data_IF_665427250968
#
_entry.id   IF_665427250968
#
_cell.length_a   1.000
_cell.length_b   1.000
_cell.length_c   1.000
_cell.angle_alpha   90.00
_cell.angle_beta   90.00
_cell.angle_gamma   90.00
#
_symmetry.space_group_name_H-M   'P 1'
#
loop_
_entity.id
_entity.type
_entity.pdbx_description
1 polymer ?
#
# COMPACT_ATOMS: atom_id res chain seq x y z
N UNK A 1 13.81 5.13 -17.06
CA UNK A 1 14.70 5.63 -16.17
C UNK A 1 14.25 5.57 -14.90
N UNK A 2 14.83 4.66 -13.67
CA UNK A 2 14.50 4.58 -12.41
C UNK A 2 15.40 5.77 -11.29
N UNK A 3 14.74 5.88 -10.53
CA UNK A 3 15.39 6.47 -9.48
C UNK A 3 16.53 5.38 -7.97
N UNK A 4 16.75 4.96 -8.94
CA UNK A 4 16.83 4.17 -8.03
C UNK A 4 17.01 3.64 -6.42
N UNK A 5 15.56 3.44 -6.64
CA UNK A 5 14.80 3.11 -5.05
C UNK A 5 14.04 1.35 -5.31
N UNK A 6 14.80 1.06 -5.79
CA UNK A 6 14.52 -0.20 -5.93
C UNK A 6 14.55 -1.59 -4.52
N UNK A 7 15.95 -0.85 -3.95
CA UNK A 7 15.36 -1.47 -2.82
C UNK A 7 14.82 -1.46 -1.99
N UNK A 8 13.90 0.13 -1.68
CA UNK A 8 13.21 1.05 -0.83
C UNK A 8 11.79 0.39 -1.53
N UNK A 9 11.12 -0.44 -2.42
CA UNK A 9 10.22 -0.67 -2.91
C UNK A 9 10.74 -2.45 -2.72
N UNK A 10 12.00 -2.92 -3.21
CA UNK A 10 11.57 -4.45 -3.05
C UNK A 10 11.46 -5.37 -1.79
N UNK A 11 11.72 -4.75 -0.76
CA UNK A 11 11.82 -5.06 0.29
C UNK A 11 10.92 -5.16 0.95
N UNK A 12 9.61 -3.62 1.09
CA UNK A 12 8.34 -3.93 1.55
C UNK A 12 7.35 -4.98 0.42
N UNK A 13 7.86 -4.67 -0.59
CA UNK A 13 6.71 -5.70 -1.61
C UNK A 13 7.47 -7.16 -1.31
N UNK A 14 8.12 -7.79 -1.26
CA UNK A 14 8.61 -8.89 -0.75
C UNK A 14 7.65 -9.24 1.17
N UNK A 15 7.61 -7.93 1.80
CA UNK A 15 7.15 -8.34 2.85
C UNK A 15 5.64 -8.88 2.73
N UNK A 16 4.83 -7.83 2.05
CA UNK A 16 3.20 -7.75 1.65
C UNK A 16 3.01 -9.16 1.25
N UNK A 17 3.89 -9.47 0.26
CA UNK A 17 3.55 -10.23 -0.47
C UNK A 17 3.64 -11.27 0.43
N UNK A 18 4.49 -12.01 0.94
CA UNK A 18 4.67 -13.22 1.92
C UNK A 18 3.38 -13.15 2.95
N UNK A 19 3.49 -11.66 3.49
CA UNK A 19 1.75 -11.73 4.97
C UNK A 19 0.30 -12.02 3.49
N UNK A 20 0.94 -11.66 2.15
CA UNK A 20 -0.46 -11.83 1.59
C UNK A 20 -0.65 -13.41 1.12
N UNK A 21 0.38 -13.98 1.11
CA UNK A 21 0.41 -15.40 0.67
C UNK A 21 0.16 -16.26 2.10
N UNK A 22 0.51 -15.84 3.32
CA UNK A 22 0.93 -16.07 4.85
C UNK A 22 -0.92 -16.32 4.92
N UNK A 23 -1.43 -15.10 4.86
CA UNK A 23 -3.11 -14.91 4.92
C UNK A 23 -4.09 -16.07 4.37
N UNK A 24 -3.58 -16.08 2.95
CA UNK A 24 -4.23 -17.07 2.03
C UNK A 24 -3.89 -18.43 2.07
N UNK A 25 -2.84 -18.75 2.65
CA UNK A 25 -2.97 -20.28 3.14
C UNK A 25 -3.55 -20.57 4.42
N UNK A 26 -3.21 -20.17 5.91
CA UNK A 26 -4.08 -19.96 6.95
C UNK A 26 -5.49 -19.33 7.02
N UNK A 27 -5.60 -18.27 6.89
CA UNK A 27 -7.19 -17.70 6.45
C UNK A 27 -8.23 -17.69 5.45
N UNK A 28 -7.93 -18.27 4.86
CA UNK A 28 -8.83 -18.43 3.51
C UNK A 28 -10.55 -18.25 4.05
N UNK A 29 -11.04 -17.76 3.22
CA UNK A 29 -13.08 -17.84 3.55
C UNK A 29 -13.18 -16.76 4.95
N UNK A 30 -12.10 -16.37 5.54
CA UNK A 30 -13.31 -15.46 6.90
C UNK A 30 -12.23 -14.17 6.44
N UNK A 31 -13.19 -13.39 6.90
CA UNK A 31 -12.99 -12.01 6.64
C UNK A 31 -11.69 -11.49 7.35
N UNK A 32 -11.07 -11.75 7.93
CA UNK A 32 -9.89 -11.25 8.22
C UNK A 32 -8.87 -11.52 7.01
N UNK A 33 -8.82 -12.77 6.75
CA UNK A 33 -8.52 -12.73 5.37
C UNK A 33 -8.53 -12.00 4.21
N UNK A 34 -9.78 -11.65 4.20
CA UNK A 34 -10.31 -10.35 3.83
C UNK A 34 -9.87 -9.01 3.87
N UNK A 35 -9.57 -8.52 4.92
CA UNK A 35 -9.45 -7.58 5.57
C UNK A 35 -7.82 -7.21 4.75
N UNK A 36 -7.09 -8.51 5.46
CA UNK A 36 -5.76 -8.22 5.08
C UNK A 36 -5.07 -8.22 3.87
N UNK A 37 -5.61 -9.38 3.20
CA UNK A 37 -5.76 -8.68 1.57
C UNK A 37 -5.56 -7.64 1.30
N UNK A 38 -7.16 -6.65 1.37
CA UNK A 38 -7.14 -5.54 1.45
C UNK A 38 -6.31 -4.09 1.20
N UNK A 39 -5.82 -5.01 2.83
CA UNK A 39 -4.64 -4.01 3.12
C UNK A 39 -3.28 -4.10 2.86
N UNK A 40 -3.15 -5.12 2.22
CA UNK A 40 -1.56 -5.50 1.51
C UNK A 40 -1.74 -4.89 -0.26
N UNK A 41 -3.05 -5.34 -0.59
CA UNK A 41 -3.16 -4.38 -2.36
C UNK A 41 -2.78 -2.77 -2.51
N UNK A 42 -3.59 -2.46 -0.64
CA UNK A 42 -3.35 -0.87 -0.59
C UNK A 42 -1.96 -0.36 0.04
N UNK A 43 -0.64 -1.22 0.32
CA UNK A 43 0.57 -1.11 0.67
C UNK A 43 1.42 -1.21 -0.37
N UNK A 44 0.73 -1.81 -1.80
CA UNK A 44 1.25 -1.65 -2.97
C UNK A 44 1.29 -0.26 -3.31
N UNK A 45 0.05 0.32 -3.00
CA UNK A 45 -0.28 1.60 -3.66
C UNK A 45 0.91 2.11 -3.15
N UNK A 46 1.39 2.16 -1.81
CA UNK A 46 2.18 3.24 -1.09
C UNK A 46 3.73 3.26 -1.65
N UNK A 47 3.77 1.77 -1.52
CA UNK A 47 5.47 1.33 -2.92
C UNK A 47 5.49 1.96 -3.79
N UNK A 48 4.65 1.55 -4.56
CA UNK A 48 4.66 2.38 -5.90
C UNK A 48 4.97 3.45 -6.06
N UNK A 49 4.16 4.63 -4.78
CA UNK A 49 4.19 5.96 -4.79
C UNK A 49 5.95 6.40 -4.47
N UNK A 50 5.72 5.88 -3.37
CA UNK A 50 7.47 5.97 -2.98
C UNK A 50 8.43 5.91 -3.70
N UNK A 51 8.28 4.41 -4.65
CA UNK A 51 9.19 4.04 -5.31
C UNK A 51 9.73 4.98 -6.20
N UNK A 52 8.44 5.47 -6.67
CA UNK A 52 8.34 6.58 -8.02
C UNK A 52 8.41 8.33 -7.69
N UNK A 53 9.15 8.21 -6.25
CA UNK A 53 8.90 9.87 -5.88
C UNK A 53 8.05 10.52 -5.58
N UNK A 54 6.57 10.13 -5.50
CA UNK A 54 4.94 10.79 -5.11
C UNK A 54 5.10 10.89 -6.83
N UNK A 55 4.99 10.39 -8.32
CA UNK A 55 4.63 10.76 -9.50
C UNK A 55 3.27 10.40 -9.23
N UNK A 56 2.66 11.53 -10.00
CA UNK A 56 0.97 11.40 -9.74
C UNK A 56 0.18 9.55 -10.63
N UNK A 57 1.36 9.55 -11.70
CA UNK A 57 0.97 8.21 -11.85
C UNK A 57 0.71 6.71 -10.84
N UNK A 58 1.74 6.55 -10.20
CA UNK A 58 1.61 5.56 -9.52
C UNK A 58 0.25 5.43 -8.61
N UNK A 59 -0.46 6.75 -8.11
CA UNK A 59 -1.26 6.89 -7.56
C UNK A 59 -2.36 6.11 -8.03
N UNK A 60 -2.86 6.27 -9.32
CA UNK A 60 -3.77 5.55 -10.23
C UNK A 60 -4.21 3.93 -9.57
N UNK A 61 -3.35 3.66 -8.89
CA UNK A 61 -3.00 2.28 -8.13
C UNK A 61 -4.44 1.79 -6.84
N UNK A 62 -4.08 3.19 -5.94
CA UNK A 62 -5.48 3.74 -5.03
C UNK A 62 -6.78 3.41 -5.78
N UNK A 63 -6.86 3.87 -6.62
CA UNK A 63 -8.66 3.96 -7.63
C UNK A 63 -8.80 2.29 -8.30
N UNK A 64 -7.64 1.65 -8.43
CA UNK A 64 -7.97 0.17 -9.21
C UNK A 64 -7.94 -0.70 -8.11
N UNK A 65 -7.06 -0.85 -6.95
CA UNK A 65 -7.88 -1.28 -5.17
C UNK A 65 -9.08 -1.08 -5.26
N UNK A 66 -9.30 0.11 -5.13
CA UNK A 66 -10.89 0.78 -4.99
C UNK A 66 -11.89 -0.19 -5.44
N UNK A 67 -11.88 -0.32 -6.70
CA UNK A 67 -12.24 -0.93 -7.48
C UNK A 67 -12.92 -2.18 -7.10
N UNK A 68 -11.35 -2.77 -6.83
CA UNK A 68 -11.38 -4.20 -6.42
C UNK A 68 -12.71 -4.47 -5.03
N UNK A 69 -11.94 -3.65 -4.64
CA UNK A 69 -13.08 -3.85 -2.37
C UNK A 69 -14.55 -3.84 -3.18
N UNK A 70 -15.15 -3.12 -3.85
CA UNK A 70 -16.37 -3.19 -4.50
C UNK A 70 -16.87 -4.71 -4.93
N UNK A 71 -15.91 -5.46 -5.34
CA UNK A 71 -15.91 -7.10 -6.08
C UNK A 71 -16.39 -7.80 -5.00
N UNK A 72 -15.99 -7.34 -3.69
CA UNK A 72 -16.06 -8.18 -2.22
C UNK A 72 -17.73 -8.11 -1.57
N UNK A 73 -18.09 -6.88 -2.12
CA UNK A 73 -19.66 -6.82 -1.68
C UNK A 73 -19.90 -6.43 -0.14
N UNK A 74 -18.74 -6.15 0.59
CA UNK A 74 -18.46 -6.24 1.92
C UNK A 74 -17.72 -4.55 2.01
N UNK A 75 -18.37 -4.02 3.06
CA UNK A 75 -17.48 -2.38 3.24
C UNK A 75 -16.59 -2.29 3.99
N UNK A 76 -16.36 -3.41 4.85
CA UNK A 76 -15.56 -3.62 5.96
C UNK A 76 -13.91 -3.65 5.52
N UNK A 77 -13.85 -4.40 4.29
CA UNK A 77 -12.29 -4.16 3.37
C UNK A 77 -12.09 -3.04 2.91
N UNK A 78 -13.30 -2.34 1.94
CA UNK A 78 -12.94 -1.00 1.73
C UNK A 78 -12.61 0.46 2.77
N UNK A 79 -13.63 0.18 3.95
CA UNK A 79 -12.76 0.91 4.92
C UNK A 79 -11.60 0.75 5.35
N UNK A 80 -10.99 -0.64 5.57
CA UNK A 80 -9.67 -0.84 6.19
C UNK A 80 -8.50 -0.44 5.26
N UNK A 81 -8.75 -0.50 3.55
CA UNK A 81 -7.91 0.28 2.78
C UNK A 81 -7.96 1.61 2.63
N UNK A 82 -8.81 2.06 2.59
CA UNK A 82 -9.19 3.84 2.54
C UNK A 82 -8.87 4.05 4.18
N UNK A 83 -8.81 3.51 5.30
CA UNK A 83 -8.11 3.85 6.61
C UNK A 83 -6.59 3.95 6.09
N UNK A 84 -6.16 3.17 5.64
CA UNK A 84 -4.33 2.86 5.62
C UNK A 84 -3.95 3.62 4.41
N UNK A 85 -4.72 4.33 3.44
CA UNK A 85 -4.35 5.37 2.21
C UNK A 85 -4.69 6.74 2.87
N UNK A 86 -5.62 6.58 4.23
CA UNK A 86 -5.55 8.04 4.37
C UNK A 86 -4.57 8.03 5.97
N UNK A 87 -3.90 7.20 6.48
CA UNK A 87 -2.98 7.79 7.43
C UNK A 87 -1.62 7.63 6.90
N UNK A 88 -1.74 7.15 6.04
CA UNK A 88 -0.25 7.64 4.54
C UNK A 88 -0.51 8.59 4.39
N UNK A 89 -1.32 9.16 3.73
CA UNK A 89 -1.32 10.51 3.14
C UNK A 89 -0.76 11.60 4.16
N UNK A 90 -2.04 11.72 5.46
CA UNK A 90 -0.87 12.43 7.05
C UNK A 90 0.48 12.21 7.05
N UNK A 91 0.68 11.01 7.08
CA UNK A 91 2.17 10.74 7.92
C UNK A 91 2.98 11.30 6.68
N UNK A 92 3.06 11.00 5.87
CA UNK A 92 3.62 10.91 4.58
C UNK A 92 3.92 12.87 4.11
N UNK A 93 2.21 13.34 4.49
CA UNK A 93 2.53 14.87 4.43
C UNK A 93 3.46 15.64 5.31
N UNK A 94 3.36 14.71 6.63
CA UNK A 94 4.16 15.59 7.72
C UNK A 94 5.37 15.66 7.42
N UNK A 95 6.05 14.01 7.16
CA UNK A 95 7.31 13.98 6.94
C UNK A 95 7.76 15.06 5.09
N UNK A 96 7.33 15.39 4.91
CA UNK A 96 7.54 16.59 3.71
C UNK A 96 7.55 17.54 4.07
N UNK A 97 6.98 18.08 4.95
CA UNK A 97 6.64 19.44 5.32
C UNK A 97 8.09 19.25 6.46
N UNK A 98 8.32 18.57 7.33
CA UNK A 98 9.13 18.38 7.98
C UNK A 98 10.86 17.98 7.45
N UNK A 99 10.69 17.83 6.21
CA UNK A 99 11.96 17.72 5.38
C UNK A 99 12.48 16.45 5.56
N UNK A 100 12.03 15.17 6.28
CA UNK A 100 12.32 14.09 6.57
C UNK A 100 12.94 13.20 5.62
N UNK A 101 13.96 12.33 5.60
CA UNK A 101 14.42 11.43 4.84
C UNK A 101 14.85 9.86 5.00
N UNK A 102 14.68 8.72 4.04
CA UNK A 102 14.72 7.78 4.80
C UNK A 102 15.99 7.17 3.68
N UNK A 103 17.26 6.67 3.72
CA UNK A 103 18.15 6.46 2.74
C UNK A 103 18.66 7.41 1.98
N UNK A 104 18.83 8.90 2.04
CA UNK A 104 18.55 10.01 0.98
C UNK A 104 17.99 10.19 0.41
N UNK A 105 16.36 9.60 1.07
CA UNK A 105 15.12 9.50 -0.05
C UNK A 105 14.36 10.90 0.22
N UNK A 106 13.79 11.44 -0.04
CA UNK A 106 12.50 12.57 0.80
C UNK A 106 10.87 11.13 1.11
N UNK A 107 10.84 11.49 2.02
CA UNK A 107 9.32 10.55 2.43
C UNK A 107 8.49 11.46 2.38
#
# INVERSE_FOLDING_TARGET
MGYDTHVLGGIPALLVTGAALFTYITMKGTLASRIILSLCLMAYATIFVTQQLGRIEMHFHVFVVFALMLIYRDWRPLVAATGLIGVHHFIFMYFQLTGVEFMGVPL
#
